data_IF_615590846783
#
_entry.id   IF_615590846783
#
_cell.length_a   1.000
_cell.length_b   1.000
_cell.length_c   1.000
_cell.angle_alpha   90.00
_cell.angle_beta   90.00
_cell.angle_gamma   90.00
#
_symmetry.space_group_name_H-M   'P 1'
#
loop_
_entity.id
_entity.type
_entity.pdbx_description
1 polymer ?
#
# COMPACT_ATOMS: atom_id res chain seq x y z
N UNK A 1 -6.77 12.14 -2.80
CA UNK A 1 -7.08 10.54 -3.01
C UNK A 1 -8.97 10.14 -3.19
N UNK A 2 -8.85 9.76 -4.76
CA UNK A 2 -10.43 9.78 -5.33
C UNK A 2 -11.32 8.90 -4.59
N UNK A 3 -12.55 9.40 -3.72
CA UNK A 3 -13.48 8.83 -2.86
C UNK A 3 -13.33 8.73 -1.60
N UNK A 4 -12.07 9.62 -0.29
CA UNK A 4 -12.04 9.38 0.63
C UNK A 4 -12.16 10.75 0.86
N UNK A 5 -12.90 10.92 2.64
CA UNK A 5 -13.32 11.78 3.07
C UNK A 5 -12.33 12.72 3.55
N UNK A 6 -12.26 13.95 3.94
CA UNK A 6 -11.52 14.71 4.36
C UNK A 6 -10.66 13.95 5.50
N UNK A 7 -11.42 14.14 6.45
CA UNK A 7 -10.70 12.79 7.31
C UNK A 7 -9.56 11.51 7.30
N UNK A 8 -10.16 11.16 6.31
CA UNK A 8 -9.54 9.55 5.96
C UNK A 8 -8.17 10.21 5.25
N UNK A 9 -8.05 11.31 4.41
CA UNK A 9 -7.17 11.71 3.50
C UNK A 9 -6.01 12.56 4.63
N UNK A 10 -6.63 13.06 5.80
CA UNK A 10 -5.35 13.84 7.32
C UNK A 10 -4.64 12.77 7.54
N UNK A 11 -5.60 11.37 8.04
CA UNK A 11 -5.40 10.25 8.92
C UNK A 11 -4.00 9.23 8.34
N UNK A 12 -4.42 9.30 7.11
CA UNK A 12 -3.39 8.83 5.63
C UNK A 12 -1.77 9.63 5.57
N UNK A 13 -2.28 10.87 5.30
CA UNK A 13 -1.23 11.39 5.59
C UNK A 13 -0.63 11.78 6.70
N UNK A 14 -1.30 12.24 8.03
CA UNK A 14 -0.55 12.04 9.36
C UNK A 14 0.39 10.50 9.82
N UNK A 15 -0.18 9.49 8.97
CA UNK A 15 0.25 8.10 9.18
C UNK A 15 1.65 8.07 8.29
N UNK A 16 1.64 8.18 6.95
CA UNK A 16 2.79 8.68 5.95
C UNK A 16 3.74 9.36 6.68
N UNK A 17 3.76 10.69 7.27
CA UNK A 17 4.83 11.40 8.32
C UNK A 17 4.96 10.91 9.32
N UNK A 18 4.33 9.89 10.00
CA UNK A 18 5.01 8.95 11.01
C UNK A 18 5.85 7.61 10.41
N UNK A 19 6.08 7.50 9.33
CA UNK A 19 6.83 6.12 8.74
C UNK A 19 5.49 5.18 9.01
N UNK A 20 3.76 5.20 9.16
CA UNK A 20 3.11 4.47 9.97
C UNK A 20 2.35 4.12 8.48
N UNK A 21 1.93 2.91 8.04
CA UNK A 21 0.68 2.56 7.61
C UNK A 21 -0.49 1.32 7.70
N UNK A 22 -1.51 1.35 7.22
CA UNK A 22 -2.43 0.63 7.79
C UNK A 22 -2.25 -0.68 7.89
N UNK A 23 -1.46 -1.46 6.80
CA UNK A 23 -0.99 -2.48 6.85
C UNK A 23 0.08 -3.11 7.34
N UNK A 24 0.66 -1.89 8.69
CA UNK A 24 1.77 -2.02 9.33
C UNK A 24 3.47 -2.25 8.49
N UNK A 25 3.16 -2.08 7.13
CA UNK A 25 4.21 -1.85 6.55
C UNK A 25 4.95 -0.73 6.56
N UNK A 26 6.74 -0.28 6.61
CA UNK A 26 7.32 0.76 7.18
C UNK A 26 7.90 1.02 5.61
N UNK A 27 7.92 2.35 5.22
CA UNK A 27 8.11 3.37 4.00
C UNK A 27 8.76 2.78 2.90
N UNK A 28 9.23 1.90 3.28
CA UNK A 28 10.63 1.44 2.37
C UNK A 28 10.30 -0.52 2.02
N UNK A 29 8.93 -1.07 2.54
CA UNK A 29 8.51 -2.28 2.76
C UNK A 29 7.20 -2.41 1.22
N UNK A 30 7.60 -3.56 0.51
CA UNK A 30 6.47 -3.40 -0.60
C UNK A 30 5.40 -4.24 0.53
N UNK A 31 4.27 -4.73 -0.40
CA UNK A 31 3.10 -5.81 -0.37
C UNK A 31 3.55 -7.11 -1.29
N UNK A 32 3.57 -8.00 -0.69
CA UNK A 32 4.14 -9.93 -1.35
C UNK A 32 2.81 -9.65 -2.51
N UNK A 33 4.10 -10.31 -3.62
CA UNK A 33 3.70 -10.32 -4.64
C UNK A 33 3.90 -11.82 -5.33
N UNK A 34 3.35 -12.36 -5.89
CA UNK A 34 2.84 -13.98 -6.64
C UNK A 34 3.71 -13.78 -8.00
N UNK A 35 5.31 -14.34 -8.43
CA UNK A 35 4.72 -14.31 -9.75
C UNK A 35 5.20 -15.59 -10.76
N UNK A 36 4.24 -15.89 -11.47
CA UNK A 36 4.09 -17.17 -11.71
C UNK A 36 4.40 -17.09 -13.65
N UNK A 37 5.41 -18.06 -13.88
CA UNK A 37 6.14 -18.43 -15.69
C UNK A 37 5.35 -19.91 -15.97
N UNK A 38 5.35 -19.71 -16.83
CA UNK A 38 5.37 -20.52 -18.30
C UNK A 38 3.88 -21.04 -17.73
N UNK A 39 3.11 -20.34 -17.24
CA UNK A 39 1.24 -20.30 -17.88
C UNK A 39 0.91 -21.19 -18.82
N UNK A 40 1.35 -20.14 -20.44
CA UNK A 40 1.34 -20.61 -21.67
C UNK A 40 1.98 -21.70 -22.16
N UNK A 41 1.78 -23.08 -22.47
CA UNK A 41 3.20 -23.77 -22.98
C UNK A 41 2.85 -23.38 -24.42
N UNK A 42 3.92 -23.26 -24.69
CA UNK A 42 5.26 -23.58 -26.11
C UNK A 42 4.70 -24.40 -27.35
#
# INVERSE_FOLDING_TARGET
MVGLSLGEQCFIEGGIAQDLRCDGRKRLTYRPIYVETGVIPQ
#
